data_IF_386789845546
#
_entry.id   IF_386789845546
#
_cell.length_a   1.000
_cell.length_b   1.000
_cell.length_c   1.000
_cell.angle_alpha   90.00
_cell.angle_beta   90.00
_cell.angle_gamma   90.00
#
_symmetry.space_group_name_H-M   'P 1'
#
loop_
_entity.id
_entity.type
_entity.pdbx_description
1 polymer ?
#
# COMPACT_ATOMS: atom_id res chain seq x y z
N UNK A 1 -1.82 -14.02 -12.24
CA UNK A 1 -2.06 -13.23 -12.75
C UNK A 1 -1.15 -11.96 -13.14
N UNK A 2 -1.32 -11.41 -14.22
CA UNK A 2 -0.10 -10.85 -15.03
C UNK A 2 -0.33 -9.04 -14.34
N UNK A 3 1.02 -8.72 -14.04
CA UNK A 3 1.13 -7.13 -14.17
C UNK A 3 -0.28 -6.16 -14.31
N UNK A 4 -0.55 -6.31 -15.68
CA UNK A 4 -1.77 -5.64 -16.03
C UNK A 4 -2.73 -6.03 -16.15
N UNK A 5 -3.11 -6.88 -15.45
CA UNK A 5 -4.62 -7.29 -15.15
C UNK A 5 -4.59 -6.71 -13.70
N UNK A 6 -3.67 -6.51 -12.80
CA UNK A 6 -3.52 -6.19 -11.66
C UNK A 6 -3.57 -4.68 -11.48
N UNK A 7 -3.04 -4.08 -12.49
CA UNK A 7 -3.41 -2.50 -12.72
C UNK A 7 -4.51 -2.09 -13.34
N UNK A 8 -5.30 -2.89 -13.79
CA UNK A 8 -6.84 -2.76 -14.75
C UNK A 8 -7.67 -2.78 -12.89
N UNK A 9 -6.99 -3.84 -11.92
CA UNK A 9 -8.13 -4.06 -10.97
C UNK A 9 -7.54 -2.98 -10.19
N UNK A 10 -6.40 -2.32 -9.86
CA UNK A 10 -5.85 -1.30 -9.41
C UNK A 10 -6.55 0.07 -9.66
N UNK A 11 -6.73 0.73 -10.99
CA UNK A 11 -7.56 1.57 -11.55
C UNK A 11 -8.62 1.47 -11.54
N UNK A 12 -10.14 0.27 -11.72
CA UNK A 12 -11.22 -0.06 -10.92
C UNK A 12 -11.52 0.55 -9.85
N UNK A 13 -10.03 0.09 -9.03
CA UNK A 13 -10.64 0.84 -7.20
C UNK A 13 -10.62 2.00 -7.43
N UNK A 14 -9.91 2.48 -7.57
CA UNK A 14 -9.75 4.03 -7.60
C UNK A 14 -10.71 4.43 -8.64
N UNK A 15 -11.50 4.43 -9.29
CA UNK A 15 -12.80 4.73 -9.67
C UNK A 15 -13.88 4.69 -9.23
N UNK A 16 -14.06 3.28 -8.21
CA UNK A 16 -14.70 2.58 -7.58
C UNK A 16 -14.51 1.86 -6.31
N UNK A 17 -14.54 2.12 -5.18
CA UNK A 17 -14.09 2.04 -3.85
C UNK A 17 -15.05 -0.16 -3.54
N UNK A 18 -15.88 -0.37 -4.16
CA UNK A 18 -16.46 -1.58 -3.93
C UNK A 18 -15.79 -2.41 -4.96
N UNK A 19 -14.76 -1.65 -5.91
CA UNK A 19 -13.33 -2.91 -6.45
C UNK A 19 -12.45 -3.21 -5.07
N UNK A 20 -11.70 -2.16 -4.46
CA UNK A 20 -11.02 -2.45 -3.65
C UNK A 20 -10.57 -3.65 -3.71
N UNK A 21 -11.93 -4.86 -2.57
CA UNK A 21 -11.97 -6.02 -2.31
C UNK A 21 -11.21 -6.91 -3.37
N UNK A 22 -11.72 -6.80 -4.61
CA UNK A 22 -10.83 -7.55 -5.73
C UNK A 22 -9.64 -7.11 -6.23
N UNK A 23 -9.16 -5.87 -6.34
CA UNK A 23 -7.85 -5.65 -6.96
C UNK A 23 -6.83 -6.10 -5.34
N UNK A 24 -7.16 -6.08 -3.41
CA UNK A 24 -6.16 -6.32 -2.08
C UNK A 24 -6.42 -7.92 -2.66
N UNK A 25 -7.28 -8.63 -2.92
CA UNK A 25 -7.15 -9.82 -2.74
C UNK A 25 -6.07 -10.34 -3.78
N UNK A 26 -6.32 -10.20 -5.25
CA UNK A 26 -5.37 -9.82 -6.17
C UNK A 26 -4.18 -9.87 -5.56
N UNK A 27 -3.94 -8.51 -5.10
CA UNK A 27 -2.36 -8.36 -4.64
C UNK A 27 -1.80 -9.08 -3.64
N UNK A 28 -2.77 -9.47 -2.83
CA UNK A 28 -2.21 -10.48 -2.24
C UNK A 28 -1.77 -11.87 -2.40
N UNK A 29 -1.96 -12.18 -3.87
CA UNK A 29 -1.58 -13.60 -4.72
C UNK A 29 -0.70 -13.18 -5.43
N UNK A 30 -0.47 -12.04 -5.72
CA UNK A 30 0.52 -11.22 -6.98
C UNK A 30 1.97 -11.61 -6.01
N UNK A 31 2.82 -11.76 -6.93
CA UNK A 31 4.17 -11.56 -7.07
C UNK A 31 4.47 -10.37 -7.29
N UNK A 32 4.98 -9.48 -5.67
CA UNK A 32 5.63 -8.28 -5.48
C UNK A 32 6.84 -8.15 -5.22
N UNK A 33 7.95 -6.59 -5.61
CA UNK A 33 9.04 -6.43 -5.29
C UNK A 33 9.31 -5.33 -4.77
N UNK A 34 10.24 -5.81 -4.02
CA UNK A 34 10.83 -4.55 -2.84
C UNK A 34 12.66 -4.74 -2.62
N UNK A 35 12.87 -3.04 -2.57
CA UNK A 35 13.67 -2.88 -2.35
C UNK A 35 14.79 -3.45 -1.18
N UNK A 36 15.76 -4.45 -1.17
CA UNK A 36 17.10 -4.06 0.02
C UNK A 36 18.16 -3.72 -0.42
N UNK A 37 19.15 -3.46 0.64
CA UNK A 37 20.46 -3.08 0.89
C UNK A 37 21.47 -4.20 -0.25
N UNK A 38 22.31 -3.64 -0.59
CA UNK A 38 23.08 -4.96 -1.61
C UNK A 38 23.81 -5.19 -0.97
N UNK A 39 24.59 -5.32 0.31
CA UNK A 39 24.86 -6.00 1.50
C UNK A 39 24.10 -6.15 2.62
N UNK A 40 23.60 -7.23 3.10
CA UNK A 40 22.87 -7.82 4.13
C UNK A 40 23.80 -8.70 5.00
N UNK A 41 23.43 -8.11 6.59
CA UNK A 41 23.90 -9.62 7.31
C UNK A 41 23.27 -10.06 7.67
N UNK A 42 24.30 -11.28 7.74
CA UNK A 42 23.98 -13.31 7.71
C UNK A 42 22.69 -12.74 9.06
N UNK A 43 21.48 -13.60 8.16
CA UNK A 43 20.73 -13.93 9.21
C UNK A 43 19.21 -12.65 9.35
N UNK A 44 19.70 -11.85 8.64
CA UNK A 44 18.99 -10.40 8.93
C UNK A 44 18.61 -9.63 7.58
N UNK A 45 17.55 -10.24 6.80
CA UNK A 45 16.69 -9.67 5.41
C UNK A 45 16.09 -8.16 6.36
N UNK A 46 17.02 -7.14 5.36
CA UNK A 46 16.47 -5.83 5.55
C UNK A 46 15.92 -5.10 4.73
N UNK A 47 14.75 -4.42 4.31
CA UNK A 47 14.23 -3.65 3.55
C UNK A 47 14.15 -2.27 3.43
N UNK A 48 14.82 -1.76 2.40
CA UNK A 48 14.91 -0.22 2.38
C UNK A 48 13.65 0.35 2.65
N UNK A 49 13.65 1.94 3.26
CA UNK A 49 12.74 2.87 3.41
C UNK A 49 13.34 4.09 3.31
N UNK A 50 12.25 4.54 2.58
CA UNK A 50 12.41 6.41 2.17
C UNK A 50 11.36 6.97 2.61
N UNK A 51 11.41 8.25 3.04
CA UNK A 51 10.62 9.56 3.55
C UNK A 51 9.74 9.52 2.14
N UNK A 52 8.55 9.09 2.57
CA UNK A 52 7.59 9.49 2.10
C UNK A 52 7.50 11.26 1.49
N UNK A 53 7.01 11.69 0.22
CA UNK A 53 6.68 12.65 -0.28
C UNK A 53 5.49 13.36 0.67
N UNK A 54 4.80 12.97 0.82
CA UNK A 54 3.19 12.80 1.19
C UNK A 54 2.98 14.01 2.32
N UNK A 55 3.77 13.13 3.43
CA UNK A 55 3.75 13.45 5.03
C UNK A 55 5.15 13.37 5.65
N UNK A 56 6.49 12.80 5.01
CA UNK A 56 7.70 12.34 5.13
C UNK A 56 7.94 11.44 6.68
N UNK A 57 6.61 10.82 6.31
CA UNK A 57 7.06 9.37 7.16
C UNK A 57 8.37 8.24 6.38
N UNK A 58 8.75 7.42 7.04
CA UNK A 58 9.21 6.56 6.57
C UNK A 58 8.37 4.97 5.92
N UNK A 59 8.76 5.15 4.61
CA UNK A 59 7.76 3.87 4.05
C UNK A 59 8.23 2.73 3.33
N UNK A 60 7.62 1.80 3.20
CA UNK A 60 8.51 0.26 2.45
C UNK A 60 8.19 0.71 1.09
N UNK A 61 8.37 0.93 0.35
CA UNK A 61 8.61 1.04 -1.29
C UNK A 61 8.17 -0.19 -2.17
N UNK A 62 7.32 -0.41 -2.45
CA UNK A 62 6.74 -2.23 -2.92
C UNK A 62 6.23 -1.57 -4.62
N UNK A 63 6.20 -2.71 -5.39
CA UNK A 63 6.24 -2.19 -6.54
C UNK A 63 5.28 -3.96 -7.56
N UNK A 64 4.71 -3.59 -7.79
CA UNK A 64 3.53 -4.47 -8.61
C UNK A 64 4.52 -4.65 -10.08
N UNK A 65 5.30 -3.71 -10.58
CA UNK A 65 6.03 -4.05 -11.52
C UNK A 65 7.82 -4.28 -11.33
N UNK A 66 8.37 -5.84 -12.13
CA UNK A 66 9.99 -5.40 -11.91
C UNK A 66 10.46 -4.40 -12.52
N UNK A 67 10.23 -4.25 -14.11
CA UNK A 67 10.94 -2.90 -14.89
C UNK A 67 10.81 -1.81 -13.77
N UNK A 68 9.35 -0.75 -13.19
CA UNK A 68 9.37 -0.30 -12.33
C UNK A 68 10.16 -0.30 -11.33
N UNK A 69 10.74 -1.19 -10.38
CA UNK A 69 11.35 -1.93 -9.80
C UNK A 69 13.15 -1.48 -9.54
N UNK A 70 13.05 -2.02 -10.43
CA UNK A 70 14.51 -2.06 -11.23
C UNK A 70 15.03 -0.66 -11.63
N UNK A 71 14.32 0.26 -12.20
CA UNK A 71 14.42 1.54 -12.51
C UNK A 71 14.65 2.21 -11.69
N UNK A 72 13.22 2.38 -10.19
CA UNK A 72 13.25 3.05 -9.29
C UNK A 72 15.05 2.09 -8.34
N UNK A 73 15.27 1.19 -8.27
CA UNK A 73 16.41 0.46 -7.75
C UNK A 73 18.17 1.58 -8.23
N UNK A 74 18.03 2.40 -9.52
CA UNK A 74 18.95 2.54 -9.77
C UNK A 74 20.59 2.18 -9.66
N UNK A 75 20.57 0.52 -9.82
CA UNK A 75 21.43 -0.26 -9.20
C UNK A 75 22.35 0.32 -7.79
N UNK A 76 21.09 1.07 -7.28
CA UNK A 76 21.32 1.04 -5.70
C UNK A 76 21.26 -0.02 -4.61
N UNK A 77 20.00 -0.43 -5.04
CA UNK A 77 19.45 -1.24 -4.01
C UNK A 77 19.82 -2.35 -4.78
N UNK A 78 19.02 -3.45 -4.41
CA UNK A 78 18.70 -4.79 -4.80
C UNK A 78 17.03 -4.95 -4.99
N UNK A 79 16.46 -5.46 -6.38
CA UNK A 79 15.23 -5.88 -6.12
C UNK A 79 15.19 -7.01 -5.85
N UNK A 80 14.20 -7.83 -4.60
CA UNK A 80 13.86 -8.64 -4.14
C UNK A 80 12.11 -8.98 -4.71
N UNK A 81 11.98 -10.39 -5.59
CA UNK A 81 10.56 -10.74 -5.71
C UNK A 81 10.30 -11.80 -3.76
N UNK A 82 8.75 -11.43 -3.85
CA UNK A 82 7.99 -12.10 -3.12
C UNK A 82 6.64 -12.18 -3.40
N UNK A 83 5.89 -12.94 -2.74
CA UNK A 83 4.70 -13.37 -2.63
C UNK A 83 4.13 -11.89 -1.49
N UNK A 84 2.62 -11.66 -2.74
CA UNK A 84 2.04 -10.63 -1.50
C UNK A 84 1.81 -10.81 -0.31
N UNK A 85 1.53 -12.26 -0.24
CA UNK A 85 1.04 -12.22 1.20
C UNK A 85 2.43 -12.67 2.21
N UNK A 86 3.23 -13.34 1.50
CA UNK A 86 4.53 -13.70 2.37
C UNK A 86 5.27 -11.88 2.95
N UNK A 87 5.18 -10.72 2.22
CA UNK A 87 5.49 -9.70 1.81
C UNK A 87 4.59 -9.26 2.90
N UNK A 88 3.68 -8.48 3.44
CA UNK A 88 2.90 -7.99 3.84
C UNK A 88 3.21 -8.62 5.31
N UNK A 89 2.97 -9.91 5.74
CA UNK A 89 2.99 -10.45 7.07
C UNK A 89 4.34 -10.30 7.26
N UNK A 90 5.36 -10.14 6.75
CA UNK A 90 7.07 -10.12 6.65
C UNK A 90 6.85 -7.71 7.27
N UNK A 91 5.84 -7.66 6.89
CA UNK A 91 5.92 -5.82 6.97
C UNK A 91 5.14 -5.03 7.78
N UNK A 92 4.28 -6.78 8.67
CA UNK A 92 3.16 -5.83 9.92
C UNK A 92 3.61 -4.59 11.19
N UNK A 93 3.04 -3.85 11.18
CA UNK A 93 3.68 -2.88 11.83
C UNK A 93 3.96 -1.24 11.07
N UNK A 94 4.87 -1.79 9.99
CA UNK A 94 4.94 -0.80 8.89
C UNK A 94 4.26 -0.54 7.59
N UNK A 95 4.78 0.98 7.41
CA UNK A 95 2.99 1.73 6.56
C UNK A 95 4.00 1.02 5.05
N UNK A 96 3.29 0.91 4.47
CA UNK A 96 4.06 0.82 2.51
C UNK A 96 3.57 1.67 1.36
N UNK A 97 4.21 2.16 0.88
CA UNK A 97 3.93 3.21 -0.46
C UNK A 97 3.58 1.96 -1.65
N UNK A 98 2.92 1.02 -2.47
CA UNK A 98 2.90 0.70 -3.85
C UNK A 98 3.04 1.98 -4.49
N UNK A 99 4.14 1.44 -5.95
CA UNK A 99 4.15 1.87 -6.78
C UNK A 99 4.40 3.75 -6.79
N UNK A 100 5.39 4.17 -5.84
CA UNK A 100 5.24 5.23 -5.69
C UNK A 100 5.98 6.14 -6.52
N UNK A 101 6.01 5.88 -7.98
CA UNK A 101 6.61 6.57 -8.83
C UNK A 101 5.45 6.63 -9.83
N UNK A 102 4.37 6.24 -9.44
CA UNK A 102 3.22 5.84 -10.45
C UNK A 102 1.70 6.25 -9.89
N UNK A 103 1.13 5.79 -10.60
CA UNK A 103 -0.52 4.69 -9.65
C UNK A 103 -0.61 4.55 -8.02
N UNK A 104 -0.51 5.43 -7.31
CA UNK A 104 0.25 4.86 -6.06
C UNK A 104 -0.93 4.48 -4.96
N UNK A 105 -0.39 3.73 -4.07
CA UNK A 105 -1.54 3.53 -2.88
C UNK A 105 -0.61 3.69 -1.48
N UNK A 106 -1.02 4.16 -0.54
CA UNK A 106 -0.51 3.94 1.00
C UNK A 106 -1.48 2.75 1.62
N UNK A 107 -0.57 1.90 2.02
CA UNK A 107 -1.18 1.47 3.41
C UNK A 107 -0.62 1.40 4.32
N UNK A 108 -1.16 1.75 5.61
CA UNK A 108 -0.96 1.96 6.69
C UNK A 108 -0.64 0.44 7.76
N UNK A 109 -0.14 0.38 8.91
CA UNK A 109 -0.22 -0.82 9.59
C UNK A 109 -1.47 -1.83 10.19
N UNK A 110 -2.38 -0.86 10.25
CA UNK A 110 -3.56 -1.75 10.60
C UNK A 110 -4.27 -1.45 9.28
N UNK A 111 -4.57 -1.68 8.40
CA UNK A 111 -4.64 -1.47 6.76
C UNK A 111 -4.15 -2.60 6.38
N UNK A 112 -2.68 -2.81 6.65
CA UNK A 112 -2.28 -4.45 6.18
C UNK A 112 -2.60 -5.69 7.35
N UNK A 113 -2.63 -5.30 8.56
CA UNK A 113 -3.05 -6.30 9.64
C UNK A 113 -4.63 -6.83 8.91
N UNK A 114 -5.36 -6.11 8.71
CA UNK A 114 -6.97 -6.33 8.05
C UNK A 114 -7.31 -7.00 6.93
N UNK A 115 -6.09 -6.17 6.08
CA UNK A 115 -5.90 -6.80 4.92
C UNK A 115 -5.57 -8.70 4.39
N UNK A 116 -4.44 -8.89 5.76
CA UNK A 116 -3.75 -10.03 5.80
C UNK A 116 -5.32 -10.91 6.53
N UNK A 117 -5.85 -10.56 7.24
CA UNK A 117 -7.06 -11.28 8.02
C UNK A 117 -8.10 -11.35 7.27
N UNK A 118 -8.51 -10.48 6.18
CA UNK A 118 -10.12 -10.26 5.51
C UNK A 118 -10.18 -10.56 4.11
N UNK A 119 -8.86 -10.50 3.48
CA UNK A 119 -8.45 -10.04 2.11
C UNK A 119 -9.26 -8.66 1.81
N UNK A 120 -9.57 -7.88 2.38
CA UNK A 120 -9.87 -6.03 2.45
C UNK A 120 -9.71 -5.42 3.73
N UNK A 121 -9.45 -4.22 2.47
CA UNK A 121 -8.98 -3.01 4.22
C UNK A 121 -10.37 -2.64 4.09
N UNK A 122 -10.67 -2.04 5.30
CA UNK A 122 -11.79 -1.60 5.97
C UNK A 122 -12.05 -0.23 5.36
N UNK A 123 -13.30 -0.15 4.70
CA UNK A 123 -13.37 1.27 4.15
C UNK A 123 -13.51 2.33 5.30
N UNK A 124 -13.24 3.30 5.71
CA UNK A 124 -12.55 4.05 6.34
C UNK A 124 -13.98 5.47 5.55
N UNK A 125 -15.08 5.07 6.37
CA UNK A 125 -16.71 5.75 5.92
C UNK A 125 -16.20 7.01 7.17
N UNK A 126 -16.43 7.73 6.52
CA UNK A 126 -16.58 9.42 7.59
C UNK A 126 -17.86 9.78 7.01
N UNK A 127 -18.65 9.86 8.32
CA UNK A 127 -19.71 10.73 8.05
C UNK A 127 -19.82 12.16 8.43
N UNK A 128 -20.00 12.89 7.60
CA UNK A 128 -20.56 14.15 7.76
C UNK A 128 -21.39 14.66 8.10
N UNK A 129 -21.81 15.00 9.10
CA UNK A 129 -23.15 15.45 9.65
C UNK A 129 -22.76 16.60 9.80
N UNK A 130 -23.13 17.11 8.41
CA UNK A 130 -23.27 19.18 8.43
C UNK A 130 -24.51 18.99 8.78
N UNK A 131 -24.72 20.36 10.43
CA UNK A 131 -25.46 21.00 10.95
C UNK A 131 -26.71 21.67 9.55
N UNK A 132 -26.66 21.63 8.56
CA UNK A 132 -27.06 22.16 7.78
C UNK A 132 -27.94 21.05 6.85
N UNK A 133 -27.89 19.77 6.39
CA UNK A 133 -28.53 18.74 6.42
C UNK A 133 -28.55 18.44 4.81
N UNK A 134 -27.36 18.75 4.63
CA UNK A 134 -26.13 17.96 3.60
C UNK A 134 -25.26 17.04 3.84
N UNK A 135 -25.39 16.02 3.39
CA UNK A 135 -24.56 15.27 3.63
C UNK A 135 -23.80 14.81 2.12
N UNK A 136 -22.60 15.52 2.47
CA UNK A 136 -21.20 15.06 1.68
C UNK A 136 -20.47 13.70 1.78
N UNK A 137 -20.34 12.71 1.32
CA UNK A 137 -19.81 11.31 1.53
C UNK A 137 -17.87 11.69 0.98
N UNK A 138 -17.16 11.53 1.89
CA UNK A 138 -15.80 11.57 1.83
C UNK A 138 -15.54 10.68 2.29
N UNK A 139 -14.18 9.87 1.61
CA UNK A 139 -13.74 8.35 1.83
C UNK A 139 -12.53 9.00 2.35
N UNK A 140 -11.61 8.75 3.61
CA UNK A 140 -10.65 9.25 4.24
C UNK A 140 -9.42 8.25 4.87
N UNK A 141 -8.04 8.27 4.89
CA UNK A 141 -7.27 7.56 5.37
C UNK A 141 -7.52 7.55 6.65
N UNK A 142 -6.86 6.07 7.78
CA UNK A 142 -6.95 7.08 9.07
C UNK A 142 -6.43 7.32 9.64
N UNK A 143 -5.19 8.19 9.11
CA UNK A 143 -4.43 9.30 9.83
C UNK A 143 -4.74 10.75 9.36
N UNK A 144 -5.23 10.50 8.27
CA UNK A 144 -5.82 12.05 8.04
C UNK A 144 -7.46 12.12 8.22
N UNK A 145 -7.74 11.46 9.05
CA UNK A 145 -8.74 11.91 10.53
C UNK A 145 -8.73 13.37 10.53
N UNK A 146 -9.62 14.23 10.34
CA UNK A 146 -10.01 15.51 10.71
C UNK A 146 -9.60 15.67 12.44
N UNK A 147 -8.94 16.43 12.91
CA UNK A 147 -8.84 16.91 14.00
C UNK A 147 -10.12 16.73 15.00
N UNK A 148 -11.14 16.74 14.88
CA UNK A 148 -12.65 16.94 15.20
C UNK A 148 -13.11 15.53 15.42
N UNK A 149 -12.67 14.48 15.13
CA UNK A 149 -12.59 12.46 15.06
C UNK A 149 -11.43 12.25 15.89
N UNK A 150 -10.65 12.70 16.25
CA UNK A 150 -9.65 12.27 17.31
C UNK A 150 -10.01 12.44 18.44
N UNK A 151 -10.53 11.27 19.36
CA UNK A 151 -10.46 11.38 20.63
C UNK A 151 -9.67 11.61 21.83
#
# INVERSE_FOLDING_TARGET
>A
MSTAELEKLMEASIQDARAEPAFFRALLDATLYVHTPKVEPPGKRQLVMFKSPDDGRFVIPVFTDKTKADWAARGNVRVLELKGRDLFDQIRGSTLMLNPNDTRCTLYPQEIERLLRDGEVAPVQKWTADIDGKSEQSIYKLDQLPKALVR
#
